data_IF_857200713261
#
_entry.id   IF_857200713261
#
_cell.length_a   1.000
_cell.length_b   1.000
_cell.length_c   1.000
_cell.angle_alpha   90.00
_cell.angle_beta   90.00
_cell.angle_gamma   90.00
#
_symmetry.space_group_name_H-M   'P 1'
#
loop_
_entity.id
_entity.type
_entity.pdbx_description
1 polymer ?
#
# COMPACT_ATOMS: atom_id res chain seq x y z
N UNK A 1 -2.42 -26.57 -15.78
CA UNK A 1 -1.63 -25.97 -16.44
C UNK A 1 -0.98 -25.41 -16.02
N UNK A 2 0.30 -25.32 -15.82
CA UNK A 2 1.47 -24.29 -14.53
C UNK A 2 1.07 -23.00 -15.15
N UNK A 3 1.04 -21.88 -14.18
CA UNK A 3 1.54 -20.54 -15.05
C UNK A 3 2.87 -20.88 -14.80
N UNK A 4 3.66 -20.44 -16.60
CA UNK A 4 4.83 -20.56 -16.25
C UNK A 4 5.42 -19.25 -15.89
N UNK A 5 6.08 -19.42 -14.73
CA UNK A 5 6.86 -18.41 -13.90
C UNK A 5 8.52 -18.24 -13.50
N UNK A 6 9.11 -19.20 -14.84
CA UNK A 6 10.52 -19.40 -14.83
C UNK A 6 10.95 -18.42 -15.15
N UNK A 7 10.29 -17.28 -15.62
CA UNK A 7 11.37 -15.91 -16.42
C UNK A 7 10.40 -14.99 -15.76
N UNK A 8 9.58 -14.81 -14.35
CA UNK A 8 9.36 -13.35 -13.65
C UNK A 8 9.84 -13.41 -12.46
N UNK A 9 10.46 -12.09 -12.41
CA UNK A 9 10.91 -11.42 -11.22
C UNK A 9 10.25 -11.16 -10.48
N UNK A 10 8.75 -10.71 -11.00
CA UNK A 10 7.81 -9.85 -9.84
C UNK A 10 6.30 -10.58 -10.33
N UNK A 11 5.66 -10.62 -9.39
CA UNK A 11 3.92 -10.78 -9.30
C UNK A 11 3.62 -9.74 -8.37
N UNK A 12 2.83 -9.10 -9.13
CA UNK A 12 1.51 -8.32 -8.78
C UNK A 12 0.16 -8.48 -8.74
N UNK A 13 -0.54 -9.13 -7.06
CA UNK A 13 -1.65 -9.93 -7.00
C UNK A 13 -2.35 -8.47 -6.76
N UNK A 14 -3.29 -7.85 -7.09
CA UNK A 14 -4.63 -7.03 -7.22
C UNK A 14 -5.45 -7.83 -6.29
N UNK A 15 -5.77 -7.56 -4.65
CA UNK A 15 -7.08 -8.40 -4.14
C UNK A 15 -8.30 -7.76 -4.15
N UNK A 16 -9.29 -8.67 -3.93
CA UNK A 16 -10.20 -8.20 -3.88
C UNK A 16 -10.65 -6.77 -2.94
N UNK A 17 -11.40 -5.22 -3.75
CA UNK A 17 -11.57 -4.43 -2.96
C UNK A 17 -12.12 -4.78 -1.48
N UNK A 18 -11.81 -4.85 -0.59
CA UNK A 18 -11.64 -4.64 0.62
C UNK A 18 -11.00 -4.73 1.52
N UNK A 19 -11.25 -4.07 2.99
CA UNK A 19 -10.21 -3.71 3.94
C UNK A 19 -10.30 -4.37 5.31
N UNK A 20 -11.32 -5.64 5.14
CA UNK A 20 -11.78 -6.57 6.31
C UNK A 20 -11.25 -7.68 5.96
N UNK A 21 -11.96 -8.51 4.82
CA UNK A 21 -11.53 -9.78 4.60
C UNK A 21 -10.47 -10.15 4.03
N UNK A 22 -9.27 -9.51 3.40
CA UNK A 22 -8.46 -10.10 2.78
C UNK A 22 -7.05 -9.92 4.04
N UNK A 23 -7.20 -8.87 4.87
CA UNK A 23 -6.39 -9.00 5.86
C UNK A 23 -6.32 -10.23 6.71
N UNK A 24 -7.33 -11.08 6.50
CA UNK A 24 -7.34 -12.83 7.52
C UNK A 24 -6.42 -13.33 6.84
N UNK A 25 -6.24 -13.83 5.36
CA UNK A 25 -5.64 -14.27 4.50
C UNK A 25 -4.35 -14.32 3.99
N UNK A 26 -3.62 -15.19 4.11
CA UNK A 26 -1.89 -15.48 3.62
C UNK A 26 -2.03 -16.28 2.42
N UNK A 27 -1.34 -15.33 1.37
CA UNK A 27 -1.68 -16.38 -0.23
C UNK A 27 -0.01 -16.22 -0.34
N UNK A 28 0.46 -16.62 0.17
CA UNK A 28 2.04 -16.46 -0.38
C UNK A 28 2.43 -15.72 -0.85
N UNK A 29 2.13 -14.08 -0.52
CA UNK A 29 2.89 -12.91 -0.94
C UNK A 29 4.05 -12.95 -0.11
N UNK A 30 5.21 -12.29 -1.29
CA UNK A 30 6.42 -11.81 -0.33
C UNK A 30 6.77 -10.67 0.83
N UNK A 31 5.41 -9.37 0.13
CA UNK A 31 5.17 -8.53 0.59
C UNK A 31 3.75 -7.95 0.66
N UNK A 32 2.83 -6.92 1.13
CA UNK A 32 1.42 -6.24 1.16
C UNK A 32 1.91 -4.98 1.43
N UNK A 33 1.03 -4.35 0.37
CA UNK A 33 0.75 -3.24 0.30
C UNK A 33 -1.28 -2.70 0.36
N UNK A 34 -1.30 -2.07 1.06
CA UNK A 34 -2.43 -1.16 1.95
C UNK A 34 -2.32 0.26 1.14
N UNK A 35 -3.45 0.30 -0.16
CA UNK A 35 -3.75 1.36 -0.85
C UNK A 35 -4.84 2.36 -0.29
N UNK A 36 -5.00 3.33 -0.03
CA UNK A 36 -6.11 4.28 0.98
C UNK A 36 -5.99 5.69 -0.07
N UNK A 37 -7.02 5.74 -0.75
CA UNK A 37 -7.41 7.33 -1.48
C UNK A 37 -7.44 8.03 -0.31
N UNK A 38 -7.07 9.66 -0.92
CA UNK A 38 -7.75 10.71 0.59
C UNK A 38 -9.28 10.66 0.03
N UNK A 39 -10.07 10.22 -0.92
CA UNK A 39 -11.48 10.28 -0.66
C UNK A 39 -12.24 9.39 0.18
N UNK A 40 -11.62 8.52 0.96
CA UNK A 40 -12.29 7.62 1.75
C UNK A 40 -12.08 7.96 3.31
N UNK A 41 -11.81 9.09 3.55
CA UNK A 41 -11.32 9.50 4.92
C UNK A 41 -10.47 8.80 5.94
N UNK A 42 -9.80 9.91 6.57
CA UNK A 42 -8.35 9.45 7.52
C UNK A 42 -8.81 9.13 8.27
N UNK A 43 -9.85 8.31 9.06
CA UNK A 43 -10.47 7.66 10.02
C UNK A 43 -10.14 5.79 9.23
N UNK A 44 -10.11 5.29 8.31
CA UNK A 44 -10.11 4.25 7.79
C UNK A 44 -9.40 3.40 8.41
N UNK A 45 -7.59 3.80 8.67
CA UNK A 45 -6.66 3.22 9.67
C UNK A 45 -7.58 2.78 10.82
N UNK A 46 -8.09 3.48 11.57
CA UNK A 46 -8.76 2.72 13.10
C UNK A 46 -9.52 1.97 12.94
N UNK A 47 -10.45 2.21 11.63
CA UNK A 47 -11.49 1.32 11.28
C UNK A 47 -11.32 0.40 10.88
N UNK A 48 -10.16 -0.26 10.11
CA UNK A 48 -9.98 -1.38 9.66
C UNK A 48 -8.51 -1.58 10.10
N UNK A 49 -8.12 -1.63 11.51
CA UNK A 49 -6.78 -1.80 11.95
C UNK A 49 -6.38 -2.88 11.53
N UNK A 50 -6.57 -3.98 11.75
CA UNK A 50 -5.84 -5.39 11.13
C UNK A 50 -5.23 -5.46 9.52
N UNK A 51 -6.03 -4.75 8.68
CA UNK A 51 -5.37 -4.28 7.08
C UNK A 51 -4.26 -3.44 7.32
N UNK A 52 -4.27 -2.23 7.59
CA UNK A 52 -3.09 -1.77 8.08
C UNK A 52 -1.93 -2.08 9.25
N UNK A 53 -2.28 -3.34 9.86
CA UNK A 53 -1.22 -3.53 10.68
C UNK A 53 -0.64 -4.95 10.14
N UNK A 54 -1.22 -5.53 9.11
CA UNK A 54 -0.77 -6.42 8.46
C UNK A 54 -0.11 -6.07 6.81
N UNK A 55 -0.21 -4.54 6.76
CA UNK A 55 0.56 -4.49 5.50
C UNK A 55 2.26 -3.94 5.68
N UNK A 56 3.12 -4.40 4.70
CA UNK A 56 4.04 -3.71 4.88
C UNK A 56 5.00 -2.75 4.70
N UNK A 57 4.02 -1.97 3.46
CA UNK A 57 3.86 -0.20 3.27
C UNK A 57 2.26 0.20 2.93
N UNK A 58 1.73 1.41 3.37
CA UNK A 58 0.93 1.97 2.74
C UNK A 58 0.81 3.02 1.74
N UNK A 59 0.37 3.19 1.13
CA UNK A 59 0.26 3.99 -0.42
C UNK A 59 -1.02 5.07 0.46
N UNK A 60 -0.99 6.18 0.42
CA UNK A 60 -2.09 6.78 0.44
C UNK A 60 -2.21 8.42 -1.15
N UNK A 61 -3.05 7.50 -1.78
CA UNK A 61 -3.25 8.16 -3.40
C UNK A 61 -4.08 8.65 -3.52
N UNK A 62 -4.03 9.89 -4.43
CA UNK A 62 -4.66 10.16 -4.64
C UNK A 62 -4.49 11.50 -4.38
N UNK A 63 -3.17 12.54 -3.74
CA UNK A 63 -2.99 13.76 -3.21
C UNK A 63 -3.21 14.62 -3.69
N UNK A 64 -3.44 14.25 -5.48
CA UNK A 64 -3.74 15.92 -6.75
C UNK A 64 -5.25 16.22 -6.31
N UNK A 65 -5.99 15.44 -5.27
CA UNK A 65 -7.51 15.68 -5.06
C UNK A 65 -7.24 16.69 -3.40
N UNK A 66 -6.25 17.06 -3.13
CA UNK A 66 -6.42 17.57 -1.92
C UNK A 66 -6.69 19.16 -1.54
N UNK A 67 -6.11 19.48 -2.89
CA UNK A 67 -6.91 20.95 -3.23
C UNK A 67 -8.62 21.01 -2.92
N UNK A 68 -9.06 20.21 -3.24
CA UNK A 68 -10.60 20.56 -3.62
C UNK A 68 -11.69 19.66 -2.10
N UNK A 69 -10.48 18.63 -1.01
CA UNK A 69 -11.22 17.85 -0.48
C UNK A 69 -10.98 18.25 1.13
N UNK A 70 -11.72 18.30 1.95
CA UNK A 70 -11.61 18.60 3.39
C UNK A 70 -10.89 17.45 4.13
N UNK A 71 -9.81 17.00 3.64
CA UNK A 71 -9.38 15.96 4.27
C UNK A 71 -8.04 16.07 4.90
N UNK A 72 -7.57 15.33 6.18
CA UNK A 72 -6.02 16.22 6.97
C UNK A 72 -5.31 14.86 6.67
N UNK A 73 -4.46 15.19 5.60
CA UNK A 73 -3.08 13.67 5.06
C UNK A 73 -2.48 13.19 6.47
N UNK A 74 -2.31 14.81 7.21
CA UNK A 74 -1.07 14.59 8.40
C UNK A 74 -2.00 13.39 9.16
N UNK A 75 -3.20 13.55 9.56
CA UNK A 75 -4.05 13.10 10.21
C UNK A 75 -4.56 11.70 10.23
N UNK A 76 -4.48 11.13 8.82
CA UNK A 76 -4.64 10.08 7.74
C UNK A 76 -3.16 9.27 8.23
N UNK A 77 -2.15 9.90 8.22
CA UNK A 77 -0.42 9.34 8.34
C UNK A 77 -0.42 8.87 9.86
N UNK A 78 -0.92 10.03 10.55
CA UNK A 78 -0.61 9.60 11.95
C UNK A 78 -1.81 8.50 12.67
N UNK A 79 -2.65 8.22 11.69
CA UNK A 79 -3.69 7.50 12.26
C UNK A 79 -2.98 6.01 11.31
N UNK A 80 -2.33 6.19 10.83
CA UNK A 80 -1.95 4.97 10.14
C UNK A 80 -0.59 4.15 10.93
N UNK A 81 0.06 5.17 11.38
CA UNK A 81 1.37 4.90 12.11
C UNK A 81 0.94 4.51 13.64
N UNK A 82 -0.13 5.02 14.00
CA UNK A 82 -0.58 4.50 15.43
C UNK A 82 -1.41 2.87 15.00
N UNK A 83 -1.86 2.34 14.24
CA UNK A 83 -1.66 1.03 14.36
C UNK A 83 -0.65 0.36 13.97
N UNK A 84 0.02 0.41 12.92
CA UNK A 84 1.61 0.20 12.70
C UNK A 84 3.07 0.94 12.97
N UNK A 85 3.38 1.03 14.05
CA UNK A 85 4.10 2.10 14.18
C UNK A 85 5.75 1.67 13.42
N UNK A 86 6.25 2.29 12.09
CA UNK A 86 7.26 1.97 11.47
C UNK A 86 6.55 1.54 10.00
N UNK A 87 5.86 1.26 9.82
CA UNK A 87 5.14 0.92 8.10
C UNK A 87 5.28 2.17 7.49
N UNK A 88 6.58 2.50 6.00
CA UNK A 88 6.59 2.90 5.52
C UNK A 88 5.08 3.25 5.13
N UNK A 89 4.98 4.92 4.58
CA UNK A 89 3.83 5.37 4.08
C UNK A 89 4.08 6.47 2.80
N UNK A 90 3.72 6.06 2.01
CA UNK A 90 3.99 6.81 0.50
C UNK A 90 3.17 7.32 0.01
N UNK A 91 3.02 8.75 -0.40
CA UNK A 91 1.64 9.82 -0.29
C UNK A 91 2.16 10.00 -1.68
N UNK A 92 0.98 9.34 -2.97
CA UNK A 92 0.97 9.88 -4.55
C UNK A 92 -0.01 10.00 -4.90
N UNK A 93 -0.06 10.42 -6.22
CA UNK A 93 -0.93 10.58 -7.18
C UNK A 93 -1.05 9.57 -8.57
N UNK A 94 -1.74 8.44 -8.95
CA UNK A 94 -1.36 7.71 -9.35
C UNK A 94 -1.80 8.63 -10.82
N UNK A 95 -2.77 9.62 -10.83
CA UNK A 95 -2.92 10.56 -12.53
C UNK A 95 -1.91 11.62 -12.59
N UNK A 96 -1.02 12.19 -11.68
CA UNK A 96 -0.06 12.98 -11.82
C UNK A 96 1.43 12.36 -11.87
N UNK A 97 1.58 11.02 -11.47
CA UNK A 97 2.48 10.29 -11.29
C UNK A 97 3.49 11.40 -9.85
N UNK A 98 3.01 11.79 -9.19
CA UNK A 98 3.69 12.63 -8.12
C UNK A 98 3.89 11.86 -6.71
N UNK A 99 5.24 11.55 -6.56
CA UNK A 99 5.82 10.88 -5.41
C UNK A 99 5.68 8.92 -5.32
N UNK A 100 6.02 8.97 -7.10
CA UNK A 100 6.02 7.38 -7.07
C UNK A 100 7.40 6.99 -6.91
N UNK A 101 8.20 7.51 -7.07
CA UNK A 101 10.20 7.51 -7.22
C UNK A 101 10.28 6.70 -5.61
N UNK A 102 9.82 7.38 -4.52
CA UNK A 102 10.07 6.77 -3.12
C UNK A 102 9.33 4.98 -2.97
N UNK A 103 8.47 4.89 -3.56
CA UNK A 103 7.45 3.96 -3.71
C UNK A 103 7.93 3.07 -4.51
N UNK A 104 8.41 3.27 -5.71
CA UNK A 104 9.23 2.32 -6.84
C UNK A 104 10.60 1.84 -6.42
N UNK A 105 11.24 2.73 -5.68
CA UNK A 105 12.50 2.07 -5.49
C UNK A 105 12.46 1.01 -3.55
N UNK A 106 11.02 1.27 -2.84
CA UNK A 106 11.59 0.31 -2.31
C UNK A 106 10.97 -0.91 -3.19
N UNK A 107 10.27 -1.04 -3.93
CA UNK A 107 9.66 -2.21 -4.66
C UNK A 107 10.96 -2.92 -5.09
N UNK A 108 11.63 -1.46 -6.01
CA UNK A 108 12.52 -2.44 -7.00
C UNK A 108 13.80 -2.99 -5.58
N UNK A 109 14.31 -2.54 -4.59
CA UNK A 109 14.77 -3.13 -3.44
C UNK A 109 14.22 -4.67 -3.14
N UNK A 110 13.07 -4.40 -2.52
CA UNK A 110 12.35 -5.79 -2.35
C UNK A 110 12.55 -6.67 -3.80
N UNK A 111 12.35 -6.59 -5.06
CA UNK A 111 12.74 -7.49 -6.07
C UNK A 111 13.93 -8.06 -6.33
N UNK A 112 14.87 -6.83 -6.02
CA UNK A 112 16.43 -7.38 -5.85
C UNK A 112 16.77 -8.05 -4.60
N UNK A 113 16.03 -7.98 -3.41
CA UNK A 113 16.65 -8.74 -2.68
C UNK A 113 16.08 -10.36 -2.53
N UNK A 114 14.70 -10.35 -3.32
CA UNK A 114 14.26 -11.79 -3.62
C UNK A 114 14.65 -12.55 -4.85
N UNK A 115 15.30 -12.15 -5.97
CA UNK A 115 15.83 -12.44 -7.19
C UNK A 115 17.75 -12.71 -7.24
N UNK A 116 18.20 -12.15 -6.11
CA UNK A 116 19.53 -12.61 -5.76
C UNK A 116 19.66 -13.23 -5.15
N UNK A 117 18.82 -14.01 -3.99
CA UNK A 117 18.60 -15.56 -3.68
C UNK A 117 18.23 -16.61 -4.74
#
# INVERSE_FOLDING_TARGET
RQLGCDDLDLLIVENIGNLVCPAEFDIGEDARAVVLSVTEGEDKPLKYPLMFQVADIAILNKVDLLPYLDFDAVLAVDNMKKVHPGMPVFEISAKTEVGFEPWLEWLREKVKEKTAN
#
